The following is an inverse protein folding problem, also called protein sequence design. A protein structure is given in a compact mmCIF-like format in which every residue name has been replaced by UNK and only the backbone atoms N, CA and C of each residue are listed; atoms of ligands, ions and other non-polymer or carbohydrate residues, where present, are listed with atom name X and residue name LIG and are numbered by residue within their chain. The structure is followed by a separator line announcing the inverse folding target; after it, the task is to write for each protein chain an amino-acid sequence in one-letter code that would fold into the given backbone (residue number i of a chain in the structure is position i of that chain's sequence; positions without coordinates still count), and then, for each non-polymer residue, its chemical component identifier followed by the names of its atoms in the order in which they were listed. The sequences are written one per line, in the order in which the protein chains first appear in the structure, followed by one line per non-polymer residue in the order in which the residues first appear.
data_IF_440801411083
#
_entry.id   IF_440801411083
#
_cell.length_a   1.000
_cell.length_b   1.000
_cell.length_c   1.000
_cell.angle_alpha   90.00
_cell.angle_beta   90.00
_cell.angle_gamma   90.00
#
_symmetry.space_group_name_H-M   'P 1'
#
loop_
_entity.id
_entity.type
_entity.pdbx_description
1 polymer ?
#
# COMPACT_ATOMS: atom_id res chain seq x y z
N UNK A 1 7.97 26.92 -24.81
CA UNK A 1 8.14 26.27 -25.81
C UNK A 1 8.64 24.77 -25.56
N UNK A 2 7.93 24.19 -25.21
CA UNK A 2 8.14 22.44 -25.46
C UNK A 2 7.52 21.87 -26.54
N UNK A 3 7.92 21.50 -27.84
CA UNK A 3 7.33 21.13 -28.78
C UNK A 3 6.11 19.84 -29.03
N UNK A 4 5.29 20.29 -29.58
CA UNK A 4 4.21 19.23 -29.86
C UNK A 4 4.71 18.12 -30.79
N UNK A 5 4.48 16.79 -30.23
CA UNK A 5 4.59 15.13 -30.75
C UNK A 5 3.17 14.90 -30.98
N UNK A 6 2.70 15.28 -32.11
CA UNK A 6 1.19 14.52 -32.13
C UNK A 6 2.07 13.29 -33.09
N UNK A 7 1.76 12.28 -32.74
CA UNK A 7 1.21 10.67 -32.78
C UNK A 7 -0.06 10.48 -33.08
N UNK A 8 -0.09 10.32 -34.87
CA UNK A 8 -1.00 9.44 -35.20
C UNK A 8 -0.30 8.53 -35.66
N UNK A 9 -0.59 7.31 -35.37
CA UNK A 9 -0.02 5.88 -35.38
C UNK A 9 -1.45 5.06 -35.80
N UNK A 10 -1.71 4.57 -37.41
CA UNK A 10 -2.67 4.06 -37.34
C UNK A 10 -3.10 2.56 -37.02
N UNK A 11 -3.77 2.08 -36.56
CA UNK A 11 -4.57 0.99 -36.06
C UNK A 11 -4.62 -0.02 -36.82
N UNK A 12 -3.77 -0.88 -37.31
CA UNK A 12 -4.16 -1.86 -38.20
C UNK A 12 -4.91 -2.73 -36.96
N UNK A 13 -5.58 -3.24 -37.14
CA UNK A 13 -6.27 -4.04 -36.64
C UNK A 13 -5.72 -5.46 -37.53
N UNK A 14 -4.41 -6.45 -36.22
CA UNK A 14 -4.25 -7.68 -36.77
C UNK A 14 -4.74 -9.06 -35.18
N UNK A 15 -5.20 -10.05 -35.44
CA UNK A 15 -5.44 -10.90 -34.91
C UNK A 15 -4.56 -11.44 -33.90
N UNK A 16 -5.36 -11.74 -32.54
CA UNK A 16 -4.30 -11.93 -31.35
C UNK A 16 -3.28 -13.01 -32.09
N UNK A 17 -2.37 -12.67 -31.51
CA UNK A 17 -1.02 -13.94 -31.33
C UNK A 17 -0.89 -14.23 -30.34
N UNK A 18 -1.17 -15.44 -30.00
CA UNK A 18 -0.95 -16.08 -28.71
C UNK A 18 0.15 -15.58 -27.91
N UNK A 19 0.22 -14.89 -26.96
CA UNK A 19 1.60 -14.96 -25.96
C UNK A 19 2.25 -15.89 -25.81
N UNK A 20 3.00 -16.65 -26.24
CA UNK A 20 3.68 -17.20 -25.33
C UNK A 20 3.98 -17.20 -23.50
N UNK A 21 3.60 -18.29 -23.09
CA UNK A 21 3.22 -17.52 -21.22
C UNK A 21 4.24 -17.44 -20.39
N UNK A 22 5.01 -16.83 -20.34
CA UNK A 22 6.16 -16.56 -19.22
C UNK A 22 6.23 -17.96 -17.93
N UNK A 23 7.34 -18.74 -18.20
CA UNK A 23 7.07 -19.73 -17.32
C UNK A 23 6.97 -19.15 -15.73
N UNK A 24 6.28 -18.97 -14.87
CA UNK A 24 6.13 -18.54 -13.75
C UNK A 24 6.98 -19.50 -12.64
N UNK A 25 7.77 -18.57 -11.94
CA UNK A 25 8.89 -18.71 -10.84
C UNK A 25 7.68 -19.30 -9.30
N UNK A 26 7.97 -20.46 -9.30
CA UNK A 26 7.21 -21.42 -8.12
C UNK A 26 8.18 -21.20 -6.90
N UNK A 27 7.70 -20.25 -5.59
CA UNK A 27 8.20 -20.00 -4.96
C UNK A 27 7.58 -21.45 -3.85
N UNK A 28 8.71 -22.23 -3.61
CA UNK A 28 8.59 -23.18 -2.60
C UNK A 28 8.33 -23.05 -1.27
N UNK A 29 8.38 -21.87 -0.68
CA UNK A 29 8.61 -21.38 0.60
C UNK A 29 7.16 -21.72 1.12
N UNK A 30 7.22 -22.08 2.50
CA UNK A 30 5.64 -21.87 3.18
C UNK A 30 5.28 -20.86 3.77
N UNK A 31 4.39 -20.13 3.07
CA UNK A 31 3.48 -18.92 3.78
C UNK A 31 2.95 -18.71 4.65
N UNK A 32 2.80 -20.04 5.25
CA UNK A 32 2.17 -20.35 6.24
C UNK A 32 2.74 -20.29 7.89
N UNK A 33 3.77 -21.14 7.31
CA UNK A 33 4.83 -21.13 8.86
C UNK A 33 5.71 -20.04 8.69
N UNK A 34 5.51 -19.07 10.22
CA UNK A 34 6.43 -18.16 10.81
C UNK A 34 8.28 -18.34 10.43
N UNK A 35 8.88 -17.65 9.70
CA UNK A 35 10.61 -17.81 10.04
C UNK A 35 10.74 -17.81 11.37
N UNK A 36 12.02 -18.01 12.50
CA UNK A 36 12.49 -17.76 12.88
C UNK A 36 12.88 -16.45 13.04
N UNK A 37 13.08 -15.49 13.93
CA UNK A 37 13.19 -14.13 13.97
C UNK A 37 14.77 -14.32 14.08
N UNK A 38 15.85 -13.71 13.17
CA UNK A 38 17.17 -13.72 13.13
C UNK A 38 17.84 -13.75 14.36
N UNK A 39 18.72 -14.48 14.23
CA UNK A 39 19.91 -14.09 15.81
C UNK A 39 20.10 -12.25 16.33
N UNK A 40 20.79 -11.85 14.99
CA UNK A 40 20.94 -10.45 14.79
C UNK A 40 19.45 -9.43 15.41
N UNK A 41 18.39 -9.79 14.75
CA UNK A 41 16.78 -9.19 15.45
C UNK A 41 16.51 -9.10 16.97
N UNK A 42 16.70 -10.33 17.17
CA UNK A 42 16.44 -10.26 18.76
C UNK A 42 17.34 -9.81 19.71
N UNK A 43 19.00 -10.05 19.45
CA UNK A 43 19.78 -9.12 19.90
C UNK A 43 19.95 -8.00 19.96
N UNK A 44 19.47 -7.08 19.21
CA UNK A 44 19.18 -5.78 19.24
C UNK A 44 18.18 -5.84 19.78
N UNK A 45 17.02 -6.38 19.81
CA UNK A 45 15.56 -5.87 20.55
C UNK A 45 15.81 -5.99 21.94
N UNK A 46 16.97 -7.21 22.49
CA UNK A 46 17.42 -7.33 23.68
C UNK A 46 18.13 -5.98 24.34
N UNK A 47 19.04 -5.36 23.38
CA UNK A 47 19.94 -4.08 23.78
C UNK A 47 18.81 -3.33 23.40
N UNK A 48 18.12 -3.00 22.64
CA UNK A 48 17.10 -1.79 22.74
C UNK A 48 15.99 -1.94 24.52
N UNK A 49 15.71 -2.87 25.06
CA UNK A 49 14.74 -3.36 26.23
C UNK A 49 15.97 -2.96 27.54
N UNK A 50 17.09 -3.27 27.55
CA UNK A 50 18.21 -2.84 28.25
C UNK A 50 18.44 -1.71 28.69
N UNK A 51 18.80 -1.10 27.19
CA UNK A 51 18.59 0.86 27.79
C UNK A 51 17.73 1.41 28.31
N UNK A 52 16.26 0.80 28.30
CA UNK A 52 14.83 1.19 28.65
C UNK A 52 14.74 2.59 27.62
N UNK A 53 15.12 2.62 26.56
CA UNK A 53 14.71 3.38 25.63
C UNK A 53 13.58 2.87 24.41
N UNK A 54 12.58 2.47 25.43
CA UNK A 54 11.06 2.07 24.70
C UNK A 54 10.41 2.85 23.88
N UNK A 55 10.60 4.01 24.07
CA UNK A 55 9.81 4.91 23.59
C UNK A 55 10.44 5.79 22.55
N UNK A 56 9.08 5.74 21.45
CA UNK A 56 10.12 6.51 20.08
C UNK A 56 10.34 8.19 20.80
N UNK A 57 9.94 8.14 21.08
CA UNK A 57 10.32 9.62 21.42
C UNK A 57 11.29 10.31 22.92
N UNK A 58 11.62 9.07 23.40
CA UNK A 58 12.70 9.13 24.64
C UNK A 58 14.55 9.44 24.14
N UNK A 59 14.19 9.93 23.09
CA UNK A 59 15.69 9.87 22.90
C UNK A 59 15.79 11.57 22.54
N UNK A 60 17.61 12.14 22.53
CA UNK A 60 18.02 13.29 22.04
C UNK A 60 17.81 13.94 20.72
N UNK A 61 17.51 12.88 20.02
CA UNK A 61 18.34 13.20 18.44
C UNK A 61 17.29 12.19 17.67
N UNK A 62 16.90 12.06 16.41
CA UNK A 62 16.38 11.37 15.43
C UNK A 62 17.47 10.05 15.16
N UNK A 63 18.51 10.22 15.11
CA UNK A 63 19.91 9.38 14.97
C UNK A 63 19.90 8.76 16.15
N UNK A 64 19.84 8.93 17.34
CA UNK A 64 19.53 7.64 18.34
C UNK A 64 18.20 6.81 18.49
N UNK A 65 17.32 7.23 17.73
CA UNK A 65 15.80 6.06 17.72
C UNK A 65 16.04 5.49 16.94
N UNK A 66 15.81 3.96 17.05
CA UNK A 66 15.66 3.02 16.19
C UNK A 66 14.53 2.99 15.55
N UNK A 67 13.69 3.37 15.25
CA UNK A 67 12.07 3.37 15.04
C UNK A 67 12.80 5.20 13.44
N UNK A 68 12.78 6.10 13.72
CA UNK A 68 13.27 7.02 13.32
C UNK A 68 14.84 6.55 11.86
N UNK A 69 15.50 5.86 12.63
CA UNK A 69 16.93 4.98 11.51
C UNK A 69 15.68 4.34 10.82
N UNK A 70 15.16 3.21 11.16
CA UNK A 70 14.45 2.31 10.18
C UNK A 70 13.47 3.35 9.47
N UNK A 71 12.73 4.17 9.61
CA UNK A 71 11.87 5.07 8.67
C UNK A 71 13.24 5.59 7.64
N UNK A 72 13.77 6.19 7.87
CA UNK A 72 14.93 6.72 7.36
C UNK A 72 15.52 5.54 6.10
N UNK A 73 16.13 4.41 6.80
CA UNK A 73 16.18 3.13 5.46
C UNK A 73 15.20 2.58 4.68
N UNK A 74 13.77 2.84 5.32
CA UNK A 74 12.73 2.57 4.91
C UNK A 74 12.52 3.68 3.56
N UNK A 75 12.36 4.35 3.56
CA UNK A 75 12.07 5.95 2.85
C UNK A 75 13.39 6.14 2.00
N UNK A 76 14.45 5.83 2.04
CA UNK A 76 15.73 5.84 0.70
C UNK A 76 15.53 3.90 -0.01
N UNK A 77 14.95 2.79 0.59
CA UNK A 77 14.94 1.57 -0.26
C UNK A 77 13.22 1.89 -1.23
N UNK A 78 12.53 2.50 -0.72
CA UNK A 78 11.43 2.93 -1.32
C UNK A 78 11.23 3.94 -2.92
N UNK A 79 11.88 5.03 -2.37
CA UNK A 79 12.44 6.19 -2.69
C UNK A 79 11.49 7.29 -2.60
N UNK A 80 10.69 7.16 -1.27
CA UNK A 80 9.75 8.12 -0.44
C UNK A 80 10.61 9.27 -0.12
N UNK A 81 9.79 10.64 0.06
CA UNK A 81 10.81 11.30 0.64
C UNK A 81 10.57 11.08 2.26
N UNK A 82 9.09 10.59 2.69
CA UNK A 82 9.01 10.21 4.35
C UNK A 82 8.39 8.95 4.32
N UNK A 83 8.39 8.05 5.52
CA UNK A 83 8.26 7.15 5.68
C UNK A 83 7.61 6.91 7.41
N UNK A 84 7.02 6.37 7.69
CA UNK A 84 6.45 6.97 9.43
C UNK A 84 5.69 4.83 9.45
N UNK A 85 6.31 4.92 10.63
CA UNK A 85 6.27 3.23 11.41
C UNK A 85 5.11 3.24 11.92
N UNK A 86 4.65 2.13 11.98
CA UNK A 86 3.09 1.99 12.77
C UNK A 86 3.02 0.76 13.08
N UNK A 87 1.87 0.43 14.04
CA UNK A 87 1.73 -0.62 14.55
C UNK A 87 1.33 -1.73 13.60
N UNK A 88 0.90 -1.80 12.58
CA UNK A 88 -0.03 -2.55 12.08
C UNK A 88 -0.27 -1.48 10.62
N UNK A 89 -0.33 -2.83 9.17
CA UNK A 89 -0.77 -2.33 8.10
C UNK A 89 -2.34 -1.29 8.04
N UNK A 90 -3.27 -1.96 9.39
CA UNK A 90 -4.38 -1.33 9.25
C UNK A 90 -4.95 -0.18 9.82
N UNK A 91 -3.37 -0.28 10.28
CA UNK A 91 -3.49 1.66 11.08
C UNK A 91 -2.77 2.91 10.53
N UNK A 92 -2.17 1.94 9.36
CA UNK A 92 -1.47 2.41 8.51
C UNK A 92 -2.30 3.20 7.42
N UNK A 93 -3.51 2.49 6.97
CA UNK A 93 -4.47 1.95 5.67
C UNK A 93 -5.59 3.42 6.41
N UNK A 94 -5.78 3.12 7.72
CA UNK A 94 -6.81 4.17 8.79
C UNK A 94 -6.36 5.42 8.42
N UNK A 95 -4.99 5.52 8.68
CA UNK A 95 -4.55 7.09 9.13
C UNK A 95 -4.41 7.61 7.84
N UNK A 96 -4.01 7.27 6.61
CA UNK A 96 -4.08 7.40 5.61
C UNK A 96 -5.06 7.78 4.84
N UNK A 97 -6.27 7.01 5.55
CA UNK A 97 -7.75 7.56 4.56
C UNK A 97 -8.05 8.62 5.33
N UNK A 98 -7.91 9.15 6.56
CA UNK A 98 -8.16 10.14 7.25
C UNK A 98 -6.99 11.58 6.75
N UNK A 99 -5.88 11.11 6.37
CA UNK A 99 -4.98 12.09 5.86
C UNK A 99 -5.08 12.57 4.66
N UNK A 100 -6.07 11.60 3.47
CA UNK A 100 -6.35 11.42 2.54
C UNK A 100 -7.78 12.73 2.44
N UNK A 101 -8.01 12.75 3.62
CA UNK A 101 -9.73 13.75 4.02
C UNK A 101 -10.73 13.06 4.02
N UNK A 102 -11.16 11.48 4.24
CA UNK A 102 -12.18 11.05 4.17
C UNK A 102 -12.70 11.49 5.40
N UNK A 103 -13.99 11.42 4.96
CA UNK A 103 -15.31 11.79 6.13
C UNK A 103 -16.21 11.04 6.09
N UNK A 104 -17.02 10.82 7.76
CA UNK A 104 -18.21 9.90 7.82
C UNK A 104 -18.94 9.69 6.46
N UNK A 105 -19.19 8.29 6.06
CA UNK A 105 -20.15 8.27 4.95
C UNK A 105 -19.76 8.45 3.57
N UNK A 106 -18.61 9.07 3.40
CA UNK A 106 -17.60 8.72 2.27
C UNK A 106 -17.85 7.53 1.53
N UNK A 107 -17.92 7.26 0.44
CA UNK A 107 -18.02 6.60 -0.11
C UNK A 107 -16.20 5.94 -0.72
N UNK A 108 -15.51 5.04 -0.43
CA UNK A 108 -14.27 4.54 -0.95
C UNK A 108 -14.43 3.13 -1.57
N UNK A 109 -13.73 3.53 -3.36
CA UNK A 109 -13.48 2.50 -3.72
C UNK A 109 -12.81 1.59 -3.36
N UNK A 110 -12.67 -0.01 -3.10
CA UNK A 110 -11.45 -0.67 -3.08
C UNK A 110 -11.87 -2.32 -3.52
N UNK A 111 -10.76 -2.88 -3.57
CA UNK A 111 -11.31 -3.85 -4.36
C UNK A 111 -11.84 -5.03 -3.78
N UNK A 112 -12.72 -5.94 -4.79
CA UNK A 112 -13.34 -7.05 -3.80
C UNK A 112 -12.38 -8.48 -3.34
N UNK A 113 -11.57 -8.64 -4.27
CA UNK A 113 -10.69 -9.78 -4.07
C UNK A 113 -9.47 -9.11 -3.12
N UNK A 114 -9.63 -9.04 -2.01
CA UNK A 114 -8.33 -8.42 -0.74
C UNK A 114 -8.17 -8.75 0.51
N UNK A 115 -7.54 -8.41 1.28
CA UNK A 115 -7.31 -9.22 3.10
C UNK A 115 -8.15 -7.91 3.82
N UNK A 116 -9.36 -8.61 4.23
CA UNK A 116 -10.16 -7.89 5.10
C UNK A 116 -9.53 -6.51 6.06
N UNK A 117 -8.43 -6.43 6.15
CA UNK A 117 -7.81 -5.19 7.15
C UNK A 117 -7.90 -4.15 5.72
N UNK A 118 -8.63 -3.80 4.49
CA UNK A 118 -8.77 -2.83 3.78
C UNK A 118 -9.93 -2.38 3.75
N UNK A 119 -11.02 -3.22 3.83
CA UNK A 119 -12.25 -2.51 4.22
C UNK A 119 -12.78 -2.32 5.47
N UNK A 120 -12.32 -2.88 6.50
CA UNK A 120 -11.85 -2.66 7.91
C UNK A 120 -11.66 -1.60 7.99
N UNK A 121 -10.65 -1.02 7.36
CA UNK A 121 -9.98 0.35 7.94
C UNK A 121 -10.67 1.68 7.06
N UNK A 122 -11.37 1.46 5.84
CA UNK A 122 -12.66 2.44 5.79
C UNK A 122 -13.21 2.46 6.38
N UNK A 123 -14.05 1.51 6.91
CA UNK A 123 -15.18 1.46 8.00
C UNK A 123 -14.33 2.17 9.37
N UNK A 124 -13.69 1.91 9.64
CA UNK A 124 -12.61 2.53 11.03
C UNK A 124 -13.11 3.50 10.53
N UNK A 125 -12.48 4.67 9.67
CA UNK A 125 -12.66 5.70 9.36
C UNK A 125 -13.85 6.23 8.94
N UNK A 126 -14.70 5.99 9.30
CA UNK A 126 -16.05 6.10 8.80
C UNK A 126 -16.49 6.06 7.30
N UNK A 127 -15.80 5.59 6.64
CA UNK A 127 -16.10 5.48 5.22
C UNK A 127 -16.86 4.12 4.89
N UNK A 128 -17.70 4.07 3.68
CA UNK A 128 -18.08 2.97 3.34
C UNK A 128 -17.56 2.51 1.78
N UNK A 129 -17.44 1.20 2.00
CA UNK A 129 -16.49 0.65 1.20
C UNK A 129 -16.97 0.27 0.03
N UNK A 130 -16.72 0.35 -1.14
CA UNK A 130 -17.71 0.47 -2.38
C UNK A 130 -16.63 -0.93 -3.11
N UNK A 131 -17.04 -2.54 -3.30
CA UNK A 131 -16.20 -2.62 -3.72
C UNK A 131 -16.36 -2.89 -5.70
N UNK A 132 -14.91 -2.97 -6.24
CA UNK A 132 -14.68 -2.60 -7.54
C UNK A 132 -14.09 -4.34 -7.94
N UNK A 133 -14.55 -5.13 -9.12
CA UNK A 133 -14.43 -6.26 -9.21
C UNK A 133 -12.93 -6.31 -9.80
N UNK A 134 -12.62 -7.62 -9.68
CA UNK A 134 -10.57 -8.10 -9.45
C UNK A 134 -10.48 -8.68 -10.79
N UNK A 135 -9.50 -8.50 -11.87
CA UNK A 135 -9.28 -9.07 -12.83
C UNK A 135 -8.58 -10.18 -12.83
N UNK A 136 -8.62 -11.29 -13.73
CA UNK A 136 -7.55 -12.38 -13.77
C UNK A 136 -6.63 -12.36 -12.92
N UNK A 137 -5.67 -11.05 -13.38
CA UNK A 137 -4.48 -11.24 -12.60
C UNK A 137 -4.24 -11.01 -11.08
N UNK A 138 -6.04 -10.95 -10.62
CA UNK A 138 -5.84 -10.72 -9.06
C UNK A 138 -5.24 -9.09 -8.61
N UNK A 139 -5.97 -8.26 -9.51
CA UNK A 139 -5.73 -6.45 -9.56
C UNK A 139 -7.18 -6.32 -9.65
N UNK A 140 -7.49 -4.96 -9.16
CA UNK A 140 -8.53 -3.97 -9.42
C UNK A 140 -8.41 -4.06 -10.67
N UNK A 141 -9.73 -4.08 -11.32
CA UNK A 141 -10.70 -3.81 -12.33
C UNK A 141 -10.72 -2.89 -12.92
N UNK A 142 -10.26 -1.63 -13.29
CA UNK A 142 -10.64 -0.09 -14.24
C UNK A 142 -11.47 -0.19 -14.69
N UNK A 143 -11.98 -1.39 -15.74
CA UNK A 143 -12.84 -1.02 -16.67
C UNK A 143 -14.58 -1.38 -15.98
N UNK A 144 -13.90 -1.71 -14.40
CA UNK A 144 -15.49 -2.71 -13.62
C UNK A 144 -16.52 -1.09 -13.86
N UNK A 145 -17.72 -1.28 -14.25
CA UNK A 145 -18.56 -0.12 -13.50
C UNK A 145 -19.20 0.10 -12.39
N UNK A 146 -18.99 0.98 -11.76
CA UNK A 146 -19.45 1.73 -10.52
C UNK A 146 -20.38 2.14 -10.61
N UNK A 147 -21.44 1.81 -9.64
CA UNK A 147 -22.30 2.96 -9.64
C UNK A 147 -22.57 4.48 -9.89
N UNK A 148 -23.37 4.73 -10.89
CA UNK A 148 -23.03 6.25 -11.28
C UNK A 148 -23.39 7.53 -10.43
N UNK A 149 -23.45 7.56 -9.02
CA UNK A 149 -24.00 8.33 -8.29
C UNK A 149 -22.56 8.29 -7.37
N UNK A 150 -21.32 7.54 -7.84
CA UNK A 150 -20.28 7.13 -7.15
C UNK A 150 -19.10 8.17 -8.11
N UNK A 151 -19.50 8.26 -9.79
CA UNK A 151 -18.52 8.91 -10.50
C UNK A 151 -18.29 10.31 -10.22
N UNK A 152 -18.98 11.01 -9.50
CA UNK A 152 -18.72 12.82 -8.83
C UNK A 152 -18.27 12.93 -7.69
N UNK A 153 -17.45 11.74 -7.03
CA UNK A 153 -17.11 11.70 -5.76
C UNK A 153 -15.54 12.67 -5.60
N UNK A 154 -15.68 14.14 -5.42
CA UNK A 154 -14.42 15.29 -5.83
C UNK A 154 -14.01 15.70 -7.19
N UNK A 155 -14.85 16.64 -7.59
CA UNK A 155 -13.37 17.77 -8.42
C UNK A 155 -13.72 18.96 -7.47
N UNK A 156 -14.06 19.15 -6.42
CA UNK A 156 -13.42 20.14 -5.55
C UNK A 156 -11.97 20.00 -5.07
N UNK A 157 -10.90 20.31 -5.63
CA UNK A 157 -10.10 20.58 -4.97
C UNK A 157 -9.20 21.79 -5.36
#
# INVERSE_FOLDING_TARGET
GLPDVKHDVPLKESAPAAKKAKRRTVITKDIKAPDAVPASGIAEATKLMESGKLYRYNVKSAQESIVSLCEMEVAAYTGHKYCVALNSCGSALYLMLLAAGVKPGDSVLTNAFTFVAVPSAIHHAGGKPVYVESTMGYTMDLGCKVPADLAHARQDC
#
